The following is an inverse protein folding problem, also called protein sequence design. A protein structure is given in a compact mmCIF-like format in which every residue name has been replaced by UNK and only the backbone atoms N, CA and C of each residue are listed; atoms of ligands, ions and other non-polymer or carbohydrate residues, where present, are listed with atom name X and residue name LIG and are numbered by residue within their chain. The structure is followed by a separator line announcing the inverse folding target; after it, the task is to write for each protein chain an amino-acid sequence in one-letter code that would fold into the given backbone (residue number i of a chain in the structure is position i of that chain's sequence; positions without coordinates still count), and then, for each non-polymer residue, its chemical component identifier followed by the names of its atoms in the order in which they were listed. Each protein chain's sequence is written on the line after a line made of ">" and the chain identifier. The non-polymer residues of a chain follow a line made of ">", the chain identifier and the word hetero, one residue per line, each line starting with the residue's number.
data_IF_700705691628
#
_entry.id   IF_700705691628
#
_cell.length_a   1.000
_cell.length_b   1.000
_cell.length_c   1.000
_cell.angle_alpha   90.00
_cell.angle_beta   90.00
_cell.angle_gamma   90.00
#
_symmetry.space_group_name_H-M   'P 1'
#
loop_
_entity.id
_entity.type
_entity.pdbx_description
1 polymer ?
#
# COMPACT_ATOMS: atom_id res chain seq x y z
N UNK A 1 -14.85 38.01 -14.73
CA UNK A 1 -14.23 37.20 -14.65
C UNK A 1 -13.83 36.57 -13.94
N UNK A 2 -14.99 35.31 -13.09
CA UNK A 2 -15.29 34.48 -13.50
C UNK A 2 -15.40 33.45 -14.98
N UNK A 3 -15.77 34.01 -15.56
CA UNK A 3 -15.56 33.32 -16.58
C UNK A 3 -14.22 32.56 -17.44
N UNK A 4 -13.13 34.00 -17.14
CA UNK A 4 -12.03 33.53 -17.60
C UNK A 4 -11.30 32.44 -16.62
N UNK A 5 -11.58 32.54 -14.96
CA UNK A 5 -11.06 31.63 -13.92
C UNK A 5 -11.62 30.06 -14.64
N UNK A 6 -12.94 29.93 -14.99
CA UNK A 6 -13.38 28.96 -15.77
C UNK A 6 -12.90 28.15 -16.84
N UNK A 7 -12.50 28.86 -17.80
CA UNK A 7 -11.95 29.10 -18.89
C UNK A 7 -10.19 28.22 -19.05
N UNK A 8 -9.90 29.01 -18.09
CA UNK A 8 -8.14 28.97 -17.47
C UNK A 8 -7.98 27.57 -17.03
N UNK A 9 -9.30 27.38 -15.97
CA UNK A 9 -9.45 25.90 -15.19
C UNK A 9 -9.45 24.76 -16.51
N UNK A 10 -11.18 24.75 -17.59
CA UNK A 10 -10.92 23.96 -18.48
C UNK A 10 -10.16 23.98 -19.81
N UNK A 11 -8.94 25.04 -19.60
CA UNK A 11 -7.74 24.91 -20.57
C UNK A 11 -6.74 23.75 -19.99
N UNK A 12 -6.91 24.26 -18.77
CA UNK A 12 -5.45 23.04 -17.81
C UNK A 12 -6.41 22.09 -17.62
N UNK A 13 -7.17 21.80 -17.76
CA UNK A 13 -7.69 20.14 -17.67
C UNK A 13 -7.72 19.46 -18.83
N UNK A 14 -8.15 19.88 -19.70
CA UNK A 14 -7.75 19.53 -21.32
C UNK A 14 -6.15 19.32 -21.73
N UNK A 15 -5.47 19.95 -20.98
CA UNK A 15 -3.88 19.48 -21.46
C UNK A 15 -3.53 18.34 -20.50
N UNK A 16 -4.00 17.78 -20.19
CA UNK A 16 -3.68 15.92 -19.95
C UNK A 16 -4.28 15.05 -20.57
N UNK A 17 -5.14 15.82 -21.51
CA UNK A 17 -5.65 13.95 -22.37
C UNK A 17 -5.25 14.32 -23.45
N UNK A 18 -3.55 14.20 -24.01
CA UNK A 18 -3.92 13.22 -25.20
C UNK A 18 -2.31 12.66 -24.86
N UNK A 19 -2.59 11.31 -24.20
CA UNK A 19 -1.71 9.78 -24.28
C UNK A 19 -1.79 9.56 -25.83
N UNK A 20 -0.62 10.09 -26.66
CA UNK A 20 -0.62 9.85 -28.32
C UNK A 20 -0.75 7.88 -27.93
N UNK A 21 -0.95 7.22 -29.31
CA UNK A 21 -0.53 5.65 -29.75
C UNK A 21 1.25 6.08 -29.63
N UNK A 22 1.80 4.96 -28.56
CA UNK A 22 3.05 4.75 -29.17
C UNK A 22 3.11 3.26 -29.56
N UNK A 23 5.03 3.46 -30.33
CA UNK A 23 4.87 2.13 -30.99
C UNK A 23 5.01 0.59 -29.61
N UNK A 24 4.67 0.05 -29.99
CA UNK A 24 4.87 -1.53 -29.64
C UNK A 24 6.40 -1.73 -29.34
N UNK A 25 7.17 -1.75 -30.42
CA UNK A 25 8.64 -1.34 -29.52
C UNK A 25 9.53 -0.97 -29.27
N UNK A 26 8.71 0.23 -28.66
CA UNK A 26 9.13 1.15 -27.77
C UNK A 26 8.73 0.34 -26.08
N UNK A 27 7.62 -0.09 -26.19
CA UNK A 27 7.58 -0.85 -24.64
C UNK A 27 8.04 -2.25 -25.00
N UNK A 28 8.29 -2.70 -25.68
CA UNK A 28 8.62 -4.21 -25.51
C UNK A 28 10.49 -4.47 -25.36
N UNK A 29 10.99 -3.15 -25.45
CA UNK A 29 12.47 -2.40 -25.09
C UNK A 29 11.96 -2.94 -23.61
N UNK A 30 11.46 -1.78 -22.88
CA UNK A 30 11.36 -1.53 -21.69
C UNK A 30 10.62 -3.47 -20.83
N UNK A 31 9.79 -4.01 -21.51
CA UNK A 31 9.60 -5.57 -21.23
C UNK A 31 10.80 -6.30 -21.22
N UNK A 32 11.70 -6.24 -21.97
CA UNK A 32 12.98 -6.99 -22.03
C UNK A 32 13.61 -6.91 -21.07
N UNK A 33 14.31 -5.19 -20.71
CA UNK A 33 15.01 -4.67 -19.48
C UNK A 33 14.35 -5.21 -17.88
N UNK A 34 12.98 -5.39 -18.11
CA UNK A 34 11.71 -5.47 -16.40
C UNK A 34 12.71 -6.92 -16.76
N UNK A 35 12.67 -7.68 -17.57
CA UNK A 35 12.73 -9.56 -17.58
C UNK A 35 14.50 -10.15 -17.22
N UNK A 36 15.26 -8.68 -17.74
CA UNK A 36 16.87 -8.87 -17.14
C UNK A 36 16.99 -8.97 -15.86
N UNK A 37 16.23 -7.68 -15.47
CA UNK A 37 16.45 -7.57 -13.90
C UNK A 37 15.89 -9.08 -13.08
N UNK A 38 14.66 -9.02 -13.48
CA UNK A 38 14.21 -10.31 -12.68
C UNK A 38 15.15 -11.11 -12.70
N UNK A 39 15.70 -12.13 -13.74
CA UNK A 39 16.41 -13.00 -13.85
C UNK A 39 17.87 -12.52 -13.45
N UNK A 40 18.30 -11.44 -13.09
CA UNK A 40 19.75 -11.24 -12.54
C UNK A 40 19.29 -11.00 -10.91
N UNK A 41 17.92 -11.08 -10.34
CA UNK A 41 17.57 -10.71 -8.85
C UNK A 41 17.29 -12.22 -8.58
N UNK A 42 18.42 -13.17 -8.53
CA UNK A 42 17.46 -14.29 -7.97
C UNK A 42 17.29 -14.07 -6.28
N UNK A 43 15.77 -14.65 -6.28
CA UNK A 43 15.07 -14.65 -4.80
C UNK A 43 14.57 -13.63 -4.14
N UNK A 44 14.49 -12.51 -5.47
CA UNK A 44 13.67 -11.19 -4.67
C UNK A 44 12.35 -11.49 -5.68
N UNK A 45 11.65 -10.95 -4.47
CA UNK A 45 10.09 -10.71 -5.01
C UNK A 45 9.96 -9.34 -6.02
N UNK A 46 9.38 -9.42 -7.11
CA UNK A 46 9.25 -8.26 -8.15
C UNK A 46 8.61 -7.43 -7.20
N UNK A 47 7.40 -7.50 -6.79
CA UNK A 47 6.80 -6.50 -5.98
C UNK A 47 7.07 -6.49 -4.25
N UNK A 48 6.23 -5.31 -4.08
CA UNK A 48 6.40 -5.66 -2.73
C UNK A 48 5.69 -6.21 -1.97
N UNK A 49 6.30 -7.20 -1.06
CA UNK A 49 5.84 -8.41 -0.29
C UNK A 49 5.05 -8.32 0.95
N UNK A 50 3.28 -8.99 1.01
CA UNK A 50 2.52 -8.69 1.91
C UNK A 50 3.33 -8.77 3.28
N UNK A 51 3.72 -10.14 3.45
CA UNK A 51 4.79 -10.39 4.66
C UNK A 51 4.27 -12.12 4.78
N UNK A 52 3.24 -11.75 4.16
CA UNK A 52 2.46 -13.43 4.30
C UNK A 52 2.30 -14.00 3.10
N UNK A 53 3.86 -15.21 3.10
CA UNK A 53 5.01 -16.12 2.07
C UNK A 53 3.74 -16.65 1.66
N UNK A 54 2.72 -17.17 2.05
CA UNK A 54 2.11 -18.12 0.96
C UNK A 54 1.00 -17.12 -0.10
N UNK A 55 0.85 -15.77 0.51
CA UNK A 55 0.04 -14.61 -0.30
C UNK A 55 1.17 -14.25 -1.18
N UNK A 56 2.39 -13.76 -1.13
CA UNK A 56 3.66 -13.59 -1.47
C UNK A 56 3.76 -14.06 -2.96
N UNK A 57 3.84 -15.41 -2.74
CA UNK A 57 3.91 -16.84 -3.56
C UNK A 57 2.72 -16.67 -4.73
N UNK A 58 1.94 -16.45 -4.33
CA UNK A 58 0.55 -16.10 -5.32
C UNK A 58 0.35 -15.15 -5.97
N UNK A 59 0.83 -13.90 -5.33
CA UNK A 59 0.82 -12.33 -5.63
C UNK A 59 2.26 -12.28 -6.57
N UNK A 60 3.54 -12.79 -6.40
CA UNK A 60 4.66 -12.32 -6.26
C UNK A 60 4.75 -11.24 -6.25
N UNK A 61 4.38 -10.62 -4.38
CA UNK A 61 4.01 -9.08 -4.21
C UNK A 61 3.11 -8.15 -5.02
N UNK A 62 2.16 -7.33 -4.14
CA UNK A 62 1.97 -5.94 -4.57
C UNK A 62 3.04 -5.52 -5.82
N UNK A 63 2.80 -5.48 -6.95
CA UNK A 63 2.90 -5.31 -8.49
C UNK A 63 2.08 -3.13 -8.27
N UNK A 64 3.43 -2.86 -8.74
CA UNK A 64 3.37 -1.38 -9.17
C UNK A 64 2.32 -1.09 -10.32
N UNK A 65 1.20 0.11 -9.99
CA UNK A 65 0.20 0.36 -11.02
C UNK A 65 -0.95 -0.68 -11.09
N UNK A 66 -1.09 -1.76 -10.01
CA UNK A 66 -1.91 -2.23 -10.09
C UNK A 66 -2.91 -1.68 -8.86
N UNK A 67 -4.58 -1.40 -8.79
CA UNK A 67 -5.54 -1.73 -8.02
C UNK A 67 -5.92 -3.18 -7.54
N UNK A 68 -5.26 -3.22 -5.92
CA UNK A 68 -6.34 -4.24 -5.35
C UNK A 68 -6.50 -4.11 -4.67
N UNK A 69 -7.90 -4.55 -4.35
CA UNK A 69 -9.12 -4.78 -3.67
C UNK A 69 -8.97 -5.68 -2.07
N UNK A 70 -9.04 -5.79 -1.21
CA UNK A 70 -9.47 -6.17 -0.56
C UNK A 70 -11.19 -6.18 -0.13
N UNK A 71 -11.82 -7.21 -0.13
CA UNK A 71 -13.53 -7.31 0.01
C UNK A 71 -13.66 -8.29 1.31
N UNK A 72 -14.51 -8.24 1.96
CA UNK A 72 -14.56 -9.00 3.27
C UNK A 72 -15.86 -8.35 3.94
N UNK A 73 -17.05 -9.64 4.75
CA UNK A 73 -17.94 -9.11 5.19
C UNK A 73 -17.82 -8.33 6.51
N UNK A 74 -18.23 -7.56 7.09
CA UNK A 74 -17.98 -6.51 8.07
C UNK A 74 -17.36 -7.82 9.64
N UNK A 75 -16.37 -7.39 10.62
CA UNK A 75 -15.62 -8.16 11.36
C UNK A 75 -15.08 -9.16 10.96
N UNK A 76 -14.58 -9.37 9.63
CA UNK A 76 -13.49 -10.38 9.38
C UNK A 76 -12.25 -10.14 9.12
N UNK A 77 -11.79 -8.48 9.93
CA UNK A 77 -10.57 -8.47 10.00
C UNK A 77 -9.96 -7.99 8.68
N UNK A 78 -10.71 -7.50 7.69
CA UNK A 78 -10.34 -6.19 6.35
C UNK A 78 -9.15 -5.51 6.52
N UNK A 79 -9.84 -4.45 7.66
CA UNK A 79 -9.21 -3.46 8.43
C UNK A 79 -7.70 -4.19 8.81
N UNK A 80 -7.43 -5.17 9.65
CA UNK A 80 -6.55 -5.50 10.28
C UNK A 80 -5.40 -6.13 9.74
N UNK A 81 -5.90 -6.63 8.19
CA UNK A 81 -4.71 -7.32 7.27
C UNK A 81 -4.24 -6.26 6.42
N UNK A 82 -4.96 -5.11 5.96
CA UNK A 82 -4.77 -4.11 5.49
C UNK A 82 -3.58 -3.25 5.70
N UNK A 83 -3.72 -3.06 7.71
CA UNK A 83 -2.60 -2.69 8.29
C UNK A 83 -1.59 -3.32 8.56
N UNK A 84 -1.65 -4.33 8.75
CA UNK A 84 -0.77 -5.58 8.98
C UNK A 84 0.54 -5.62 7.74
N UNK A 85 -0.52 -5.29 6.25
CA UNK A 85 0.51 -5.14 5.11
C UNK A 85 1.47 -4.10 5.02
N UNK A 86 0.21 -2.88 5.59
CA UNK A 86 1.09 -1.50 5.50
C UNK A 86 1.89 -1.39 6.51
N UNK A 87 2.08 -2.54 7.81
CA UNK A 87 3.14 -2.11 8.92
C UNK A 87 4.41 -3.07 8.08
N UNK A 88 3.91 -3.77 7.57
CA UNK A 88 5.72 -4.39 7.05
C UNK A 88 5.87 -3.88 5.98
N UNK A 89 5.10 -3.91 5.30
CA UNK A 89 5.54 -2.72 4.16
C UNK A 89 6.57 -1.89 4.64
N UNK A 90 6.00 -0.72 5.56
CA UNK A 90 6.96 0.64 6.02
C UNK A 90 8.03 0.16 7.08
N UNK A 91 7.76 -0.77 8.11
CA UNK A 91 8.69 -1.50 9.63
C UNK A 91 9.75 -2.06 8.40
N UNK A 92 9.41 -3.32 7.95
CA UNK A 92 10.14 -4.47 7.06
C UNK A 92 10.91 -3.97 5.95
N UNK A 93 10.40 -3.82 4.73
CA UNK A 93 10.72 -2.99 3.32
C UNK A 93 11.38 -1.75 3.89
N UNK A 94 11.23 -1.02 4.49
CA UNK A 94 11.35 0.29 4.70
C UNK A 94 10.76 1.46 3.55
N UNK A 95 9.40 0.49 2.98
CA UNK A 95 8.68 2.02 2.13
C UNK A 95 7.93 2.74 2.72
N UNK A 96 7.72 3.72 2.21
CA UNK A 96 7.12 5.16 2.43
C UNK A 96 5.13 4.62 2.45
N UNK A 97 4.12 4.31 3.28
CA UNK A 97 2.59 4.20 3.30
C UNK A 97 2.02 5.22 3.62
N UNK A 98 0.94 5.44 2.48
CA UNK A 98 0.13 6.42 2.98
C UNK A 98 -1.07 5.82 3.38
N UNK A 99 -1.86 5.91 4.43
CA UNK A 99 -3.05 5.43 4.45
C UNK A 99 -3.93 6.58 4.63
N UNK A 100 -5.33 5.84 4.19
CA UNK A 100 -6.84 7.06 4.36
C UNK A 100 -7.58 6.24 5.12
N UNK A 101 -8.39 7.18 6.19
CA UNK A 101 -9.19 6.00 6.78
C UNK A 101 -10.74 6.60 6.95
N UNK A 102 -11.27 6.00 6.43
CA UNK A 102 -13.11 7.10 6.28
C UNK A 102 -13.66 6.47 7.23
N UNK A 103 -13.99 5.40 8.14
CA UNK A 103 -14.62 4.75 9.41
C UNK A 103 -13.72 5.25 10.45
N UNK A 104 -12.67 4.51 10.61
CA UNK A 104 -11.29 4.65 11.99
C UNK A 104 -10.68 6.00 12.40
N UNK A 105 -10.43 6.51 13.09
CA UNK A 105 -9.92 7.94 13.76
C UNK A 105 -8.41 7.58 13.73
N UNK A 106 -7.48 8.29 13.38
CA UNK A 106 -6.45 8.05 13.37
C UNK A 106 -5.54 7.85 14.61
N UNK A 107 -6.03 8.23 15.52
CA UNK A 107 -5.26 7.25 16.97
C UNK A 107 -5.58 5.81 17.02
N UNK A 108 -7.31 5.58 16.43
CA UNK A 108 -7.42 3.88 17.03
C UNK A 108 -6.39 2.82 15.85
N UNK A 109 -6.23 3.69 14.89
CA UNK A 109 -5.19 2.98 13.84
C UNK A 109 -3.99 2.66 14.08
N UNK A 110 -3.85 4.10 14.93
CA UNK A 110 -1.66 3.93 15.46
C UNK A 110 -2.20 2.89 16.55
N UNK A 111 -3.35 3.01 17.67
CA UNK A 111 -2.79 1.84 18.46
C UNK A 111 -2.93 0.92 18.07
N UNK A 112 -3.64 0.34 16.92
CA UNK A 112 -3.74 -0.78 16.40
C UNK A 112 -2.69 -0.99 15.79
N UNK A 113 -1.71 -0.44 14.75
CA UNK A 113 -0.39 -0.38 14.75
C UNK A 113 0.81 -1.03 15.72
N UNK A 114 0.80 -0.13 16.90
CA UNK A 114 1.32 -0.26 18.38
C UNK A 114 1.63 -1.86 18.93
N UNK A 115 -0.02 -1.68 19.37
CA UNK A 115 -0.30 -3.15 19.43
C UNK A 115 -0.03 -4.58 18.64
N UNK A 116 0.16 -4.69 17.38
CA UNK A 116 0.73 -5.26 16.25
C UNK A 116 1.92 -5.21 16.10
N UNK A 117 2.48 -4.23 16.68
CA UNK A 117 4.69 -4.17 16.57
C UNK A 117 4.57 -4.84 17.96
N UNK A 118 4.00 -4.71 18.89
CA UNK A 118 4.48 -4.80 20.27
C UNK A 118 4.06 -6.28 20.69
N UNK A 119 3.17 -6.57 20.46
CA UNK A 119 2.62 -8.22 20.51
C UNK A 119 1.41 -7.85 21.80
N UNK A 120 0.74 -6.57 22.31
CA UNK A 120 0.20 -6.47 23.46
C UNK A 120 -1.61 -6.56 22.56
N UNK A 121 -2.15 -6.61 23.77
CA UNK A 121 -3.58 -7.25 23.13
C UNK A 121 -4.15 -5.49 23.39
N UNK A 122 -4.84 -5.37 22.33
CA UNK A 122 -5.42 -3.67 22.58
C UNK A 122 -6.54 -3.51 23.78
N UNK A 123 -6.94 -4.15 24.13
CA UNK A 123 -7.73 -3.87 25.45
C UNK A 123 -7.05 -3.96 26.69
N UNK A 124 -5.99 -4.14 26.75
CA UNK A 124 -4.99 -3.70 27.45
C UNK A 124 -4.17 -2.76 27.31
N UNK A 125 -4.21 -2.01 26.00
CA UNK A 125 -3.73 -0.41 25.67
C UNK A 125 -4.64 0.52 25.88
N UNK A 126 -6.04 -0.09 25.49
CA UNK A 126 -7.46 0.97 26.12
C UNK A 126 -7.39 0.92 27.39
N UNK A 127 -7.51 0.19 28.17
CA UNK A 127 -7.39 0.26 29.61
C UNK A 127 -6.05 0.64 30.51
N UNK A 128 -5.15 0.97 29.70
CA UNK A 128 -3.82 1.31 30.32
C UNK A 128 -3.36 0.03 31.34
N UNK A 129 -3.75 -1.29 32.00
CA UNK A 129 -3.36 -1.92 32.14
C UNK A 129 -2.00 -2.99 31.79
N UNK A 130 -1.15 -2.19 31.26
CA UNK A 130 0.29 -2.39 30.84
C UNK A 130 0.77 -3.27 31.78
N UNK A 131 1.68 -4.61 32.19
CA UNK A 131 2.39 -4.60 32.82
C UNK A 131 3.78 -4.16 32.20
N UNK A 132 4.66 -4.32 33.03
CA UNK A 132 6.18 -3.91 33.08
C UNK A 132 6.40 -4.80 31.83
N UNK A 133 6.22 -5.80 31.57
CA UNK A 133 6.60 -6.98 30.36
C UNK A 133 6.30 -6.53 29.59
N UNK A 134 5.23 -5.69 29.27
CA UNK A 134 4.44 -5.57 27.83
C UNK A 134 5.18 -3.95 26.84
N UNK A 135 5.93 -3.44 27.98
CA UNK A 135 6.97 -2.46 27.29
C UNK A 135 8.31 -3.26 27.44
N UNK A 136 8.86 -2.63 26.18
CA UNK A 136 10.58 -2.54 25.32
C UNK A 136 11.57 -2.68 26.23
#
# INVERSE_FOLDING_TARGET
>A
ILDKAEQELFAVSQRYLRRNFIPITEVLQEAFERIDELHSSEGKLRGLPTGYVDLDNLLAGLQKSNLVILAARPSLGKTTLALDIARHAGVKEKVKVGIFSLEMSKEELTDRLLCAQAGVGLWKMRTGKLSKDDFP
#
